data_IF_362750191147
#
_entry.id   IF_362750191147
#
_cell.length_a   1.000
_cell.length_b   1.000
_cell.length_c   1.000
_cell.angle_alpha   90.00
_cell.angle_beta   90.00
_cell.angle_gamma   90.00
#
_symmetry.space_group_name_H-M   'P 1'
#
loop_
_entity.id
_entity.type
_entity.pdbx_description
1 polymer ?
#
# COMPACT_ATOMS: atom_id res chain seq x y z
N UNK A 1 5.75 -22.24 -9.13
CA UNK A 1 5.68 -22.30 -7.91
C UNK A 1 6.33 -21.14 -7.27
N UNK A 2 6.55 -20.27 -8.18
CA UNK A 2 7.96 -18.83 -7.70
C UNK A 2 7.49 -17.61 -7.27
N UNK A 3 5.37 -17.76 -7.20
CA UNK A 3 4.99 -16.62 -7.07
C UNK A 3 4.81 -16.49 -5.41
N UNK A 4 4.69 -17.34 -4.28
CA UNK A 4 4.25 -17.38 -3.41
C UNK A 4 5.51 -16.62 -2.64
N UNK A 5 6.37 -16.26 -2.75
CA UNK A 5 7.75 -15.70 -2.21
C UNK A 5 7.73 -14.92 -2.46
N UNK A 6 6.80 -14.15 -3.84
CA UNK A 6 7.38 -12.88 -4.61
C UNK A 6 6.30 -12.28 -3.90
N UNK A 7 4.71 -12.96 -4.27
CA UNK A 7 3.44 -12.38 -3.05
C UNK A 7 3.28 -11.52 -1.93
N UNK A 8 4.33 -12.65 -0.78
CA UNK A 8 5.02 -12.97 0.95
C UNK A 8 5.69 -11.26 0.69
N UNK A 9 7.00 -11.10 -0.09
CA UNK A 9 7.58 -9.89 -0.15
C UNK A 9 7.18 -8.50 -0.41
N UNK A 10 6.37 -8.22 -1.38
CA UNK A 10 5.25 -7.77 -1.78
C UNK A 10 4.01 -7.26 -1.01
N UNK A 11 3.39 -8.05 0.16
CA UNK A 11 2.71 -8.24 1.31
C UNK A 11 3.38 -7.24 2.29
N UNK A 12 4.89 -7.92 2.74
CA UNK A 12 5.84 -7.51 3.74
C UNK A 12 5.97 -6.10 3.47
N UNK A 13 6.08 -5.52 2.06
CA UNK A 13 6.54 -3.72 1.74
C UNK A 13 5.23 -3.10 2.40
N UNK A 14 4.13 -3.52 1.68
CA UNK A 14 2.76 -2.73 1.61
C UNK A 14 2.09 -2.93 3.47
N UNK A 15 2.45 -3.89 3.99
CA UNK A 15 2.48 -3.55 5.70
C UNK A 15 3.59 -2.91 5.88
N UNK A 16 4.54 -2.10 5.72
CA UNK A 16 5.61 -1.47 5.97
C UNK A 16 5.07 0.18 5.47
N UNK A 17 4.51 -0.13 4.43
CA UNK A 17 4.03 1.45 4.11
C UNK A 17 2.77 1.65 5.19
N UNK A 18 1.78 1.00 5.33
CA UNK A 18 0.82 1.02 6.33
C UNK A 18 1.09 1.33 7.76
N UNK A 19 2.53 1.28 8.06
CA UNK A 19 2.99 1.32 9.52
C UNK A 19 3.32 2.98 9.25
N UNK A 20 4.28 3.40 8.31
CA UNK A 20 4.89 4.40 8.00
C UNK A 20 3.67 5.64 7.85
N UNK A 21 2.08 5.23 7.20
CA UNK A 21 1.37 5.84 7.27
C UNK A 21 0.52 6.49 8.47
N UNK A 22 0.82 5.32 9.72
CA UNK A 22 -0.50 4.82 10.70
C UNK A 22 0.52 6.38 11.88
N UNK A 23 1.69 6.26 11.14
CA UNK A 23 3.14 6.99 12.18
C UNK A 23 3.01 9.06 11.70
N UNK A 24 2.64 9.26 10.27
CA UNK A 24 2.62 9.79 9.34
C UNK A 24 1.18 11.04 9.94
N UNK A 25 0.09 10.01 9.98
CA UNK A 25 -1.19 10.37 9.99
C UNK A 25 -1.75 11.10 11.17
N UNK A 26 -1.50 12.43 11.19
CA UNK A 26 -1.75 13.06 12.52
C UNK A 26 -3.07 14.15 11.83
N UNK A 27 -3.91 13.31 11.74
CA UNK A 27 -5.35 13.87 11.74
C UNK A 27 -5.81 15.05 11.17
N UNK A 28 -5.74 15.16 9.94
CA UNK A 28 -5.75 16.20 8.78
C UNK A 28 -6.33 15.65 7.27
N UNK A 29 -7.53 15.55 7.16
CA UNK A 29 -8.35 15.15 6.39
C UNK A 29 -8.24 15.87 5.42
N UNK A 30 -7.09 15.46 4.44
CA UNK A 30 -6.23 16.14 3.21
C UNK A 30 -6.79 15.52 2.12
N UNK A 31 -6.99 16.31 0.73
CA UNK A 31 -7.59 15.50 -0.76
C UNK A 31 -6.09 14.28 -0.73
N UNK A 32 -4.88 14.52 -0.26
CA UNK A 32 -3.69 13.33 -0.36
C UNK A 32 -4.37 12.06 0.44
N UNK A 33 -5.06 12.25 1.71
CA UNK A 33 -5.46 11.29 1.78
C UNK A 33 -6.58 10.23 1.71
N UNK A 34 -7.73 10.79 0.66
CA UNK A 34 -8.64 10.42 0.15
C UNK A 34 -7.58 9.47 -0.78
N UNK A 35 -6.66 9.95 -1.72
CA UNK A 35 -5.66 9.23 -2.46
C UNK A 35 -5.25 8.21 -2.11
N UNK A 36 -4.72 7.85 -0.85
CA UNK A 36 -3.96 7.36 -0.10
C UNK A 36 -4.80 5.72 0.25
N UNK A 37 -6.05 6.47 0.75
CA UNK A 37 -7.07 5.71 0.92
C UNK A 37 -7.55 4.47 0.12
N UNK A 38 -7.63 5.29 -1.17
CA UNK A 38 -8.65 4.44 -2.29
C UNK A 38 -7.19 3.74 -3.08
N UNK A 39 -5.78 4.24 -3.35
CA UNK A 39 -4.74 3.35 -3.81
C UNK A 39 -4.18 1.98 -2.47
N UNK A 40 -4.46 2.73 -1.38
CA UNK A 40 -4.09 1.23 -0.25
C UNK A 40 -5.31 0.27 -0.35
N UNK A 41 -6.59 0.41 -0.21
CA UNK A 41 -8.05 -0.28 -0.63
C UNK A 41 -7.60 -1.10 -1.83
N UNK A 42 -7.24 -0.89 -2.73
CA UNK A 42 -6.65 -1.34 -3.72
C UNK A 42 -5.95 -2.20 -3.80
N UNK A 43 -4.64 -1.96 -3.24
CA UNK A 43 -3.45 -2.70 -3.34
C UNK A 43 -3.95 -3.75 -2.24
N UNK A 44 -4.49 -3.72 -1.00
CA UNK A 44 -4.63 -4.72 0.27
C UNK A 44 -6.13 -5.46 -0.49
N UNK A 45 -7.32 -5.56 -1.43
CA UNK A 45 -7.40 -6.21 -2.33
C UNK A 45 -6.72 -7.06 -3.58
N UNK A 46 -5.74 -6.38 -3.61
CA UNK A 46 -4.75 -7.57 -4.46
C UNK A 46 -4.08 -8.76 -3.77
N UNK A 47 -3.78 -7.90 -2.45
CA UNK A 47 -2.80 -8.90 -1.95
C UNK A 47 -4.06 -10.09 -0.93
N UNK A 48 -4.95 -9.60 -0.82
CA UNK A 48 -6.00 -10.57 -0.74
C UNK A 48 -6.37 -11.82 -1.24
N UNK A 49 -6.28 -11.14 -2.75
CA UNK A 49 -6.84 -11.94 -3.53
C UNK A 49 -5.55 -12.63 -4.27
N UNK A 50 -4.42 -12.28 -3.85
CA UNK A 50 -2.90 -13.20 -4.18
C UNK A 50 -2.39 -12.21 -5.55
N UNK A 51 -2.71 -11.39 -6.09
CA UNK A 51 -2.60 -10.86 -7.49
C UNK A 51 -2.16 -9.05 -7.11
N UNK A 52 -1.46 -9.31 -5.97
CA UNK A 52 -0.61 -8.21 -5.58
C UNK A 52 0.94 -7.85 -6.73
N UNK A 53 1.04 -6.93 -7.60
CA UNK A 53 2.01 -6.40 -8.27
C UNK A 53 2.89 -5.67 -7.69
N UNK A 54 4.18 -5.86 -8.32
CA UNK A 54 5.04 -4.79 -8.15
C UNK A 54 4.35 -3.02 -8.66
N UNK A 55 3.93 -2.86 -9.25
CA UNK A 55 3.25 -1.75 -9.15
C UNK A 55 2.30 -0.98 -8.47
N UNK A 56 1.14 -1.83 -8.12
CA UNK A 56 0.48 -1.32 -7.24
C UNK A 56 1.24 -1.26 -5.59
N UNK A 57 2.55 -1.48 -5.42
CA UNK A 57 3.33 -1.44 -4.27
C UNK A 57 3.64 -0.32 -4.60
N UNK A 58 4.39 -0.01 -5.54
CA UNK A 58 5.01 1.22 -5.80
C UNK A 58 3.97 2.46 -6.09
N UNK A 59 2.89 2.12 -6.61
CA UNK A 59 1.70 3.16 -6.38
C UNK A 59 1.17 3.84 -4.89
N UNK A 60 1.31 2.51 -4.09
CA UNK A 60 1.24 3.37 -2.71
C UNK A 60 2.05 3.99 -2.05
N UNK A 61 3.50 3.39 -2.24
CA UNK A 61 4.74 4.19 -1.92
C UNK A 61 4.51 5.76 -2.27
N UNK A 62 4.14 5.85 -3.39
CA UNK A 62 3.51 7.10 -4.33
C UNK A 62 2.67 8.01 -3.62
N UNK A 63 1.84 7.55 -3.45
CA UNK A 63 0.68 7.86 -2.82
C UNK A 63 1.00 8.37 -0.95
N UNK A 64 1.85 7.21 -0.22
CA UNK A 64 2.80 7.58 0.60
C UNK A 64 3.22 8.98 0.77
N UNK A 65 4.46 9.15 -0.40
CA UNK A 65 5.43 10.24 -0.29
C UNK A 65 4.96 11.26 -0.55
N UNK A 66 2.74 11.58 -1.30
CA UNK A 66 2.57 12.88 -1.20
C UNK A 66 1.49 13.10 0.10
N UNK A 67 1.47 12.15 0.90
CA UNK A 67 0.78 13.07 2.14
C UNK A 67 1.85 13.62 2.89
#
# INVERSE_FOLDING_TARGET
MADTIHQMRLSMRLDAYLRTYESKHTSNDSPSEREWNVVWEVANTARVSQELTSELVDDVRIALNNL
#
